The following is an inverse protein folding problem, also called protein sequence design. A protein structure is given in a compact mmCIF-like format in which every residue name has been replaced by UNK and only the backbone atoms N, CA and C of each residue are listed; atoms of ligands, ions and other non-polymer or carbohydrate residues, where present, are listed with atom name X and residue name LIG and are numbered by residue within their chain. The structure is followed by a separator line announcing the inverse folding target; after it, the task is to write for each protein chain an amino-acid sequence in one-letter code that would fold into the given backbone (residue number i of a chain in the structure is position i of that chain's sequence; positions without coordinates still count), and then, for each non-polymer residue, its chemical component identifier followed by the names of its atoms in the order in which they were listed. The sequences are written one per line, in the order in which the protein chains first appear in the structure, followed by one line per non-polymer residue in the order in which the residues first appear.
data_IF_894779158081
#
_entry.id   IF_894779158081
#
_cell.length_a   1.000
_cell.length_b   1.000
_cell.length_c   1.000
_cell.angle_alpha   90.00
_cell.angle_beta   90.00
_cell.angle_gamma   90.00
#
_symmetry.space_group_name_H-M   'P 1'
#
loop_
_entity.id
_entity.type
_entity.pdbx_description
1 polymer ?
#
# COMPACT_ATOMS: atom_id res chain seq x y z
N UNK A 1 36.15 -10.03 -5.84
CA UNK A 1 34.84 -10.38 -5.85
C UNK A 1 34.35 -10.08 -4.53
N UNK A 2 33.38 -9.23 -4.07
CA UNK A 2 32.35 -9.95 -3.12
C UNK A 2 31.15 -8.70 -3.70
N UNK A 3 30.00 -9.53 -4.27
CA UNK A 3 28.89 -9.36 -4.28
C UNK A 3 27.80 -9.92 -3.86
N UNK A 4 28.36 -10.25 -1.90
CA UNK A 4 27.17 -11.05 -1.00
C UNK A 4 26.49 -9.74 -0.02
N UNK A 5 26.66 -8.22 -0.19
CA UNK A 5 26.27 -7.89 0.66
C UNK A 5 24.67 -7.12 0.47
N UNK A 6 24.66 -7.19 -1.17
CA UNK A 6 23.27 -6.61 -2.01
C UNK A 6 21.83 -7.95 -1.57
N UNK A 7 21.72 -8.87 -1.42
CA UNK A 7 21.08 -9.87 -1.49
C UNK A 7 20.10 -9.68 -0.18
N UNK A 8 21.08 -9.51 0.92
CA UNK A 8 20.42 -9.46 2.03
C UNK A 8 19.47 -8.13 2.68
N UNK A 9 19.59 -6.77 1.62
CA UNK A 9 18.76 -5.59 1.96
C UNK A 9 17.94 -5.84 0.89
N UNK A 10 17.61 -6.54 -0.12
CA UNK A 10 16.34 -7.17 -0.43
C UNK A 10 15.52 -7.79 0.11
N UNK A 11 16.19 -8.74 0.57
CA UNK A 11 15.45 -9.61 2.10
C UNK A 11 14.78 -8.97 2.86
N UNK A 12 15.28 -8.31 3.35
CA UNK A 12 14.96 -7.43 4.66
C UNK A 12 14.00 -5.92 4.16
N UNK A 13 13.64 -5.79 3.05
CA UNK A 13 12.87 -4.99 2.51
C UNK A 13 11.41 -5.84 2.08
N UNK A 14 11.50 -6.75 1.22
CA UNK A 14 10.39 -7.51 0.92
C UNK A 14 9.67 -7.73 2.05
N UNK A 15 10.67 -8.52 3.35
CA UNK A 15 10.10 -8.87 4.63
C UNK A 15 9.22 -7.50 5.74
N UNK A 16 9.71 -6.86 5.51
CA UNK A 16 9.36 -5.56 5.93
C UNK A 16 8.16 -4.97 5.63
N UNK A 17 7.67 -4.96 4.20
CA UNK A 17 6.94 -4.73 3.67
C UNK A 17 5.82 -5.94 3.50
N UNK A 18 5.92 -7.13 3.81
CA UNK A 18 4.85 -8.08 3.91
C UNK A 18 4.82 -8.12 5.63
N UNK A 19 5.19 -7.87 6.31
CA UNK A 19 4.89 -7.53 7.62
C UNK A 19 4.24 -6.74 7.96
N UNK A 20 4.06 -5.47 7.02
CA UNK A 20 3.22 -4.53 7.03
C UNK A 20 1.60 -5.01 6.81
N UNK A 21 1.35 -5.11 5.80
CA UNK A 21 0.22 -6.06 4.94
C UNK A 21 -0.19 -6.35 6.00
N UNK A 22 0.57 -7.59 6.56
CA UNK A 22 0.00 -8.50 7.34
C UNK A 22 -1.12 -8.26 8.61
N UNK A 23 -0.05 -6.97 9.11
CA UNK A 23 -0.26 -6.37 10.77
C UNK A 23 -1.36 -5.69 10.52
N UNK A 24 -1.63 -4.58 8.71
CA UNK A 24 -2.52 -3.84 8.82
C UNK A 24 -3.91 -4.74 8.80
N UNK A 25 -3.99 -6.03 7.88
CA UNK A 25 -4.93 -6.59 7.86
C UNK A 25 -5.65 -7.29 9.27
N UNK A 26 -4.91 -6.99 10.35
CA UNK A 26 -4.96 -7.58 11.63
C UNK A 26 -5.66 -6.38 12.52
N UNK A 27 -5.57 -5.34 11.79
CA UNK A 27 -6.34 -4.20 12.62
C UNK A 27 -5.04 -3.13 12.77
N UNK A 28 -3.89 -3.10 12.55
CA UNK A 28 -3.06 -2.34 13.03
C UNK A 28 -2.99 -1.20 12.65
N UNK A 29 -3.63 -0.17 13.26
CA UNK A 29 -3.75 1.02 12.76
C UNK A 29 -2.22 1.90 12.56
N UNK A 30 -1.61 1.69 12.95
CA UNK A 30 -0.08 2.25 12.45
C UNK A 30 0.78 1.38 11.00
N UNK A 31 0.13 -0.06 10.52
CA UNK A 31 0.63 -0.47 9.96
C UNK A 31 -0.29 0.13 8.41
N UNK A 32 -2.02 0.14 8.50
CA UNK A 32 -2.87 0.74 7.74
C UNK A 32 -2.25 2.46 7.50
N UNK A 33 -2.09 2.75 8.76
CA UNK A 33 -1.83 4.37 7.95
C UNK A 33 -0.32 4.09 7.29
N UNK A 34 0.43 3.74 7.23
CA UNK A 34 1.72 3.37 6.38
C UNK A 34 1.48 2.99 4.92
N UNK A 35 0.26 2.16 4.91
CA UNK A 35 -0.09 1.08 3.69
C UNK A 35 -0.54 2.38 3.02
N UNK A 36 -1.65 3.46 3.65
CA UNK A 36 -2.60 4.40 2.68
C UNK A 36 -1.82 5.33 2.06
N UNK A 37 -0.66 5.62 3.27
CA UNK A 37 0.71 6.64 2.73
C UNK A 37 0.71 6.09 1.74
N UNK A 38 1.44 5.17 1.63
CA UNK A 38 2.58 4.81 0.38
C UNK A 38 1.76 4.27 -1.20
N UNK A 39 0.53 4.25 -0.76
CA UNK A 39 -1.00 3.77 -1.81
C UNK A 39 -1.79 4.73 -2.34
N UNK A 40 -1.81 6.04 -1.16
CA UNK A 40 -2.82 7.05 -1.59
C UNK A 40 -2.71 6.90 -3.08
N UNK A 41 -1.81 7.80 -3.50
CA UNK A 41 -1.19 8.93 -4.73
C UNK A 41 -1.50 7.73 -6.44
N UNK A 42 -1.14 5.49 -5.88
CA UNK A 42 -0.57 5.10 -6.71
C UNK A 42 -2.87 4.78 -7.21
N UNK A 43 -3.28 5.03 -6.14
CA UNK A 43 -4.58 4.57 -6.25
C UNK A 43 -6.02 5.36 -7.00
N UNK A 44 -5.31 7.01 -6.05
CA UNK A 44 -5.92 7.99 -7.03
C UNK A 44 -5.46 8.11 -8.52
N UNK A 45 -4.05 7.90 -9.22
CA UNK A 45 -3.93 8.13 -10.09
C UNK A 45 -4.62 6.99 -11.08
N UNK A 46 -4.56 5.60 -10.53
CA UNK A 46 -5.56 4.27 -11.06
C UNK A 46 -6.71 4.21 -11.10
N UNK A 47 -7.46 4.88 -10.60
CA UNK A 47 -8.81 4.95 -10.53
C UNK A 47 -9.44 6.99 -11.38
N UNK A 48 -8.47 7.69 -10.87
CA UNK A 48 -8.76 8.73 -12.21
C UNK A 48 -7.91 8.21 -13.41
N UNK A 49 -7.58 7.21 -13.65
CA UNK A 49 -7.36 7.30 -15.25
C UNK A 49 -8.04 6.34 -16.01
N UNK A 50 -8.76 5.32 -15.05
CA UNK A 50 -10.28 5.19 -15.16
C UNK A 50 -11.36 5.56 -15.14
N UNK A 51 -11.95 6.92 -14.72
CA UNK A 51 -13.09 7.24 -14.17
C UNK A 51 -13.06 8.70 -14.23
N UNK A 52 -11.92 9.57 -14.99
CA UNK A 52 -11.41 10.48 -14.90
C UNK A 52 -10.95 11.44 -13.84
N UNK A 53 -10.48 13.10 -13.50
CA UNK A 53 -10.54 13.62 -12.83
C UNK A 53 -11.94 14.17 -11.97
N UNK A 54 -12.40 13.31 -11.05
CA UNK A 54 -13.73 13.66 -10.66
C UNK A 54 -14.15 13.42 -9.65
N UNK A 55 -15.03 14.29 -8.32
CA UNK A 55 -15.21 13.26 -7.41
C UNK A 55 -15.45 11.81 -7.28
N UNK A 56 -16.20 11.61 -7.80
CA UNK A 56 -16.60 9.76 -7.77
C UNK A 56 -14.90 9.38 -7.86
N UNK A 57 -14.12 9.79 -8.52
CA UNK A 57 -13.14 8.93 -8.39
C UNK A 57 -11.99 8.67 -6.91
N UNK A 58 -12.52 10.04 -6.87
CA UNK A 58 -11.56 10.11 -4.85
C UNK A 58 -12.94 9.64 -4.28
N UNK A 59 -14.01 9.62 -4.21
CA UNK A 59 -14.31 8.03 -3.31
C UNK A 59 -14.39 6.81 -3.47
N UNK A 60 -14.41 6.37 -4.65
CA UNK A 60 -13.98 5.23 -5.06
C UNK A 60 -12.19 4.75 -5.06
N UNK A 61 -11.69 5.83 -4.61
CA UNK A 61 -10.06 6.00 -4.48
C UNK A 61 -10.41 5.29 -2.56
N UNK A 62 -10.75 6.07 -2.18
CA UNK A 62 -11.27 6.42 -0.43
C UNK A 62 -11.72 4.66 -0.09
N UNK A 63 -12.54 4.21 -0.94
CA UNK A 63 -13.27 3.01 -0.92
C UNK A 63 -12.54 1.94 -0.62
N UNK A 64 -11.47 1.83 -1.76
CA UNK A 64 -10.71 0.53 -1.16
C UNK A 64 -9.62 0.62 -0.47
N UNK A 65 -9.27 1.15 0.14
CA UNK A 65 -8.65 1.09 1.66
C UNK A 65 -9.77 0.97 2.87
N UNK A 66 -10.95 1.15 2.53
CA UNK A 66 -12.22 0.89 3.56
C UNK A 66 -12.50 -0.68 3.71
N UNK A 67 -12.26 -1.30 1.97
CA UNK A 67 -12.54 -2.55 2.15
C UNK A 67 -11.22 -3.60 2.23
N UNK A 68 -10.06 -3.17 2.00
CA UNK A 68 -8.60 -3.64 2.57
C UNK A 68 -9.19 -3.88 4.00
N UNK A 69 -9.47 -2.45 4.96
CA UNK A 69 -9.22 -2.40 6.03
C UNK A 69 -10.46 -3.53 6.97
N UNK A 70 -11.43 -3.53 5.73
CA UNK A 70 -12.61 -5.05 6.23
C UNK A 70 -12.40 -6.43 5.95
N UNK A 71 -11.47 -6.64 5.52
CA UNK A 71 -11.01 -7.72 4.46
C UNK A 71 -10.65 -8.99 5.29
#
# INVERSE_FOLDING_TARGET
MSNYQNHHLEARFMQKSHDVVERARRGDPTAFRQLVEQHEGLVRSTVAGMLGDTAEADDVAQEVFIRFYKA
#
